data_IF_228046783451
#
_entry.id   IF_228046783451
#
_cell.length_a   1.000
_cell.length_b   1.000
_cell.length_c   1.000
_cell.angle_alpha   90.00
_cell.angle_beta   90.00
_cell.angle_gamma   90.00
#
_symmetry.space_group_name_H-M   'P 1'
#
loop_
_entity.id
_entity.type
_entity.pdbx_description
1 polymer ?
#
# COMPACT_ATOMS: atom_id res chain seq x y z
N UNK A 1 13.46 -4.61 -17.02
CA UNK A 1 14.47 -3.58 -16.69
C UNK A 1 13.32 -2.72 -16.26
N UNK A 2 13.06 -1.81 -15.06
CA UNK A 2 12.07 -1.21 -14.27
C UNK A 2 12.24 -1.62 -12.96
N UNK A 3 11.58 -2.59 -12.58
CA UNK A 3 11.29 -2.91 -11.24
C UNK A 3 12.61 -3.40 -10.54
N UNK A 4 13.38 -3.54 -11.34
CA UNK A 4 15.29 -4.11 -10.59
C UNK A 4 15.82 -2.40 -10.65
N UNK A 5 15.72 -1.80 -11.37
CA UNK A 5 16.38 -0.55 -11.38
C UNK A 5 15.70 0.28 -10.17
N UNK A 6 14.46 0.09 -9.95
CA UNK A 6 13.51 0.64 -8.76
C UNK A 6 13.95 -0.01 -7.39
N UNK A 7 14.53 -1.22 -7.50
CA UNK A 7 14.79 -1.98 -6.34
C UNK A 7 16.35 -1.03 -6.22
N UNK A 8 16.76 -0.81 -7.34
CA UNK A 8 18.60 -0.66 -6.82
C UNK A 8 18.92 0.84 -6.61
N UNK A 9 17.62 1.50 -6.79
CA UNK A 9 17.45 3.13 -6.52
C UNK A 9 17.21 3.15 -5.21
N UNK A 10 16.02 2.34 -4.78
CA UNK A 10 15.55 2.67 -3.87
C UNK A 10 16.76 2.19 -2.70
N UNK A 11 17.72 0.91 -3.07
CA UNK A 11 19.02 0.81 -1.85
C UNK A 11 19.86 1.91 -1.89
N UNK A 12 20.12 2.31 -3.20
CA UNK A 12 21.27 3.81 -3.46
C UNK A 12 20.73 4.79 -2.75
N UNK A 13 19.33 5.00 -2.49
CA UNK A 13 18.73 6.52 -1.89
C UNK A 13 18.46 6.26 -0.24
N UNK A 14 18.67 4.79 0.25
CA UNK A 14 18.04 4.65 1.07
C UNK A 14 16.29 4.78 1.61
N UNK A 15 15.67 5.01 0.41
CA UNK A 15 14.64 5.16 0.43
C UNK A 15 13.54 4.51 1.65
N UNK A 16 12.51 5.44 2.68
CA UNK A 16 11.71 4.96 2.81
C UNK A 16 10.58 3.94 2.92
N UNK A 17 10.38 4.11 1.51
CA UNK A 17 8.90 3.23 0.84
C UNK A 17 9.27 2.99 -0.81
N UNK A 18 8.85 1.76 -0.97
CA UNK A 18 9.08 1.23 -2.33
C UNK A 18 8.10 0.39 -2.35
N UNK A 19 7.42 0.80 -3.81
CA UNK A 19 6.23 0.39 -4.24
C UNK A 19 6.32 -0.44 -5.37
N UNK A 20 6.18 -1.77 -5.53
CA UNK A 20 6.76 -2.64 -6.49
C UNK A 20 5.55 -3.68 -6.96
N UNK A 21 5.19 -3.45 -8.37
CA UNK A 21 3.54 -3.83 -8.89
C UNK A 21 4.11 -5.68 -9.02
N UNK A 22 5.66 -5.88 -9.80
CA UNK A 22 5.39 -7.43 -10.09
C UNK A 22 6.25 -8.36 -9.19
N UNK A 23 5.43 -9.04 -8.56
CA UNK A 23 5.21 -10.29 -7.61
C UNK A 23 6.35 -11.17 -7.36
N UNK A 24 7.30 -11.21 -8.51
CA UNK A 24 8.66 -11.81 -8.46
C UNK A 24 9.76 -10.45 -8.47
N UNK A 25 9.55 -9.61 -8.65
CA UNK A 25 10.61 -7.91 -8.00
C UNK A 25 10.09 -8.17 -7.04
N UNK A 26 8.93 -7.78 -6.64
CA UNK A 26 8.31 -7.80 -4.74
C UNK A 26 8.82 -9.07 -3.52
N UNK A 27 9.47 -10.30 -4.35
CA UNK A 27 9.77 -11.10 -3.31
C UNK A 27 11.71 -10.73 -3.16
N UNK A 28 12.23 -10.20 -4.27
CA UNK A 28 13.51 -9.45 -4.26
C UNK A 28 13.77 -8.88 -3.58
N UNK A 29 12.70 -7.73 -3.49
CA UNK A 29 12.92 -6.37 -2.15
C UNK A 29 12.37 -6.91 -0.92
N UNK A 30 11.56 -7.74 -0.96
CA UNK A 30 11.60 -8.54 0.49
C UNK A 30 12.79 -9.13 1.09
N UNK A 31 13.30 -9.63 0.31
CA UNK A 31 14.75 -10.57 0.31
C UNK A 31 15.70 -9.31 0.66
N UNK A 32 15.81 -8.43 0.25
CA UNK A 32 16.45 -7.63 0.66
C UNK A 32 16.28 -6.24 1.64
N UNK A 33 15.07 -6.61 2.52
CA UNK A 33 14.58 -6.24 3.59
C UNK A 33 14.41 -4.55 3.13
N UNK A 34 13.92 -4.42 1.97
CA UNK A 34 13.65 -3.35 1.57
C UNK A 34 11.88 -2.60 2.03
N UNK A 35 11.95 -1.12 2.61
CA UNK A 35 10.75 -1.12 3.07
C UNK A 35 9.62 -1.06 2.05
N UNK A 36 8.71 -2.00 1.32
CA UNK A 36 7.73 -2.08 0.90
C UNK A 36 6.48 -1.20 1.39
N UNK A 37 5.91 -0.39 0.44
CA UNK A 37 4.23 -0.08 0.66
C UNK A 37 3.85 -0.80 -0.81
N UNK A 38 2.43 -1.06 -0.38
CA UNK A 38 1.00 -1.05 -1.50
C UNK A 38 0.53 -0.24 -1.63
N UNK A 39 -0.76 -0.09 -2.21
CA UNK A 39 -1.77 0.78 -2.95
C UNK A 39 -2.47 1.33 -1.40
N UNK A 40 -2.85 -0.06 -0.79
CA UNK A 40 -3.69 0.48 0.81
C UNK A 40 -2.74 0.90 1.58
N UNK A 41 -1.51 0.85 1.71
CA UNK A 41 -0.48 1.30 2.54
C UNK A 41 -0.62 3.26 1.75
N UNK A 42 -0.76 3.34 0.94
CA UNK A 42 -0.65 4.51 0.01
C UNK A 42 -1.69 5.53 0.37
N UNK A 43 -2.77 4.35 0.22
CA UNK A 43 -4.39 5.59 0.99
C UNK A 43 -3.91 5.46 2.71
N UNK A 44 -3.92 4.62 3.43
CA UNK A 44 -3.01 5.31 5.18
C UNK A 44 -2.47 6.46 5.13
N UNK A 45 -1.36 6.44 4.57
CA UNK A 45 0.00 7.62 3.96
C UNK A 45 -1.04 8.75 3.79
N UNK A 46 -1.85 8.21 2.86
CA UNK A 46 -2.72 9.79 2.55
C UNK A 46 -3.56 10.75 3.42
N UNK A 47 -4.10 9.58 4.30
CA UNK A 47 -5.22 9.77 5.21
C UNK A 47 -4.81 10.18 6.28
N UNK A 48 -3.15 10.07 7.22
CA UNK A 48 -2.52 10.50 7.95
C UNK A 48 -1.87 12.06 7.41
N UNK A 49 -1.60 12.54 6.10
CA UNK A 49 -1.31 13.60 5.86
C UNK A 49 -2.62 14.53 5.73
N UNK A 50 -3.69 13.98 6.20
CA UNK A 50 -4.76 15.24 5.81
C UNK A 50 -5.22 15.17 4.36
N UNK A 51 -4.71 14.16 3.14
CA UNK A 51 -5.46 14.49 1.64
C UNK A 51 -6.86 13.70 1.84
N UNK A 52 -6.71 12.54 2.57
CA UNK A 52 -8.01 11.88 2.64
C UNK A 52 -9.20 12.22 3.72
N UNK A 53 -10.16 12.22 3.69
CA UNK A 53 -11.01 12.20 4.50
C UNK A 53 -11.63 11.56 5.36
N UNK A 54 -11.76 9.96 4.57
CA UNK A 54 -12.34 8.91 4.81
C UNK A 54 -11.35 7.59 3.58
N UNK A 55 -11.36 6.92 4.24
CA UNK A 55 -9.93 5.62 3.88
C UNK A 55 -10.89 4.71 3.77
N UNK A 56 -12.05 4.09 4.56
CA UNK A 56 -13.14 3.26 3.96
C UNK A 56 -13.39 3.62 2.47
N UNK A 57 -14.27 4.98 2.10
CA UNK A 57 -14.94 5.71 1.35
C UNK A 57 -14.51 5.01 -0.22
N UNK A 58 -12.96 5.66 -0.37
CA UNK A 58 -11.99 4.92 -1.39
C UNK A 58 -11.84 3.21 -1.36
N UNK A 59 -12.08 2.75 -0.02
CA UNK A 59 -11.89 1.54 -0.59
C UNK A 59 -12.66 0.46 -0.79
N UNK A 60 -13.99 1.18 -0.63
CA UNK A 60 -15.87 0.59 -0.92
C UNK A 60 -15.49 1.32 -2.29
N UNK A 61 -15.29 1.96 -2.97
CA UNK A 61 -15.19 1.86 -4.44
C UNK A 61 -14.17 1.20 -5.25
N UNK A 62 -13.33 1.16 -4.82
CA UNK A 62 -12.07 0.32 -5.35
C UNK A 62 -12.74 -1.21 -5.41
N UNK A 63 -13.36 -1.68 -4.33
CA UNK A 63 -14.13 -2.81 -4.59
C UNK A 63 -15.05 -3.22 -5.09
N UNK A 64 -16.27 -2.28 -5.44
CA UNK A 64 -16.99 -1.98 -6.25
C UNK A 64 -16.22 -2.20 -7.88
N UNK A 65 -14.79 -1.58 -7.84
CA UNK A 65 -14.16 -1.30 -9.61
C UNK A 65 -14.14 -3.03 -9.47
N UNK A 66 -14.00 -3.92 -8.94
CA UNK A 66 -13.31 -5.26 -8.82
C UNK A 66 -11.94 -5.22 -8.06
N UNK A 67 -11.56 -4.42 -7.39
CA UNK A 67 -10.31 -4.34 -6.78
C UNK A 67 -9.98 -5.70 -6.05
N UNK A 68 -9.74 -6.99 -5.61
CA UNK A 68 -9.42 -7.80 -5.09
C UNK A 68 -8.90 -7.25 -3.94
N UNK A 69 -9.75 -7.15 -2.66
CA UNK A 69 -8.89 -6.38 -1.11
C UNK A 69 -9.58 -7.56 -0.30
N UNK A 70 -8.82 -8.38 0.71
CA UNK A 70 -9.09 -9.49 1.36
C UNK A 70 -10.16 -8.56 2.65
N UNK A 71 -11.02 -8.96 3.30
CA UNK A 71 -11.70 -8.89 4.58
C UNK A 71 -10.46 -8.53 5.65
N UNK A 72 -9.53 -9.72 5.73
CA UNK A 72 -8.47 -8.82 6.57
C UNK A 72 -8.11 -7.78 6.37
N UNK A 73 -7.80 -7.94 5.28
CA UNK A 73 -6.60 -6.56 5.01
C UNK A 73 -7.65 -5.29 4.66
N UNK A 74 -8.98 -5.15 4.36
CA UNK A 74 -9.87 -4.12 4.55
C UNK A 74 -10.08 -3.63 6.23
N UNK A 75 -10.43 -4.64 6.79
CA UNK A 75 -10.67 -4.53 8.47
C UNK A 75 -9.25 -3.97 9.07
N UNK A 76 -8.22 -4.16 8.78
CA UNK A 76 -6.78 -3.96 9.10
C UNK A 76 -6.71 -1.81 8.84
N UNK A 77 -6.98 -2.32 7.83
CA UNK A 77 -6.93 -0.49 7.46
C UNK A 77 -7.94 0.18 7.98
N UNK A 78 -8.88 -0.25 7.79
CA UNK A 78 -9.93 0.89 9.04
C UNK A 78 -9.79 1.20 10.32
N UNK A 79 -9.08 -0.17 10.79
CA UNK A 79 -7.99 0.23 12.47
C UNK A 79 -7.47 0.86 12.11
N UNK A 80 -6.47 1.04 11.46
CA UNK A 80 -5.00 1.60 11.33
C UNK A 80 -5.65 2.86 10.95
N UNK A 81 -6.48 3.44 10.32
CA UNK A 81 -7.14 4.73 10.20
C UNK A 81 -8.12 5.51 10.73
N UNK A 82 -8.40 4.65 12.49
CA UNK A 82 -9.21 4.98 12.88
C UNK A 82 -10.86 5.15 12.64
N UNK A 83 -10.85 4.67 11.53
CA UNK A 83 -12.28 4.35 11.12
C UNK A 83 -13.20 3.20 11.29
N UNK A 84 -14.04 2.77 11.51
CA UNK A 84 -15.07 2.09 11.90
C UNK A 84 -15.49 1.23 10.70
N UNK A 85 -15.95 -0.45 10.60
CA UNK A 85 -17.08 -0.52 9.58
C UNK A 85 -18.48 -0.25 10.03
N UNK A 86 -18.66 1.32 9.08
CA UNK A 86 -19.76 1.65 9.38
C UNK A 86 -20.44 0.48 8.73
N UNK A 87 -22.22 0.24 9.83
CA UNK A 87 -23.23 -0.15 9.77
C UNK A 87 -23.87 -0.49 8.47
#
# INVERSE_FOLDING_TARGET
>A
MGESEAIALAEEIGASQLLIDEKAARKVAMARKLPLIGTVGILLLAKRRGLLTSVKDVLDEMQLQETRISKRLYVQVLTLAEENEGK
#
